data_IF_606924257577
#
_entry.id   IF_606924257577
#
_cell.length_a   1.000
_cell.length_b   1.000
_cell.length_c   1.000
_cell.angle_alpha   90.00
_cell.angle_beta   90.00
_cell.angle_gamma   90.00
#
_symmetry.space_group_name_H-M   'P 1'
#
loop_
_entity.id
_entity.type
_entity.pdbx_description
1 polymer ?
#
# COMPACT_ATOMS: atom_id res chain seq x y z
N UNK A 1 -2.38 -74.54 3.70
CA UNK A 1 -3.57 -73.67 3.20
C UNK A 1 -4.10 -72.71 4.28
N UNK A 2 -4.28 -72.33 5.23
CA UNK A 2 -5.17 -71.48 6.17
C UNK A 2 -4.12 -70.06 6.53
N UNK A 3 -2.57 -70.73 6.49
CA UNK A 3 -2.27 -69.77 6.63
C UNK A 3 -1.58 -68.66 5.46
N UNK A 4 -1.51 -68.60 4.24
CA UNK A 4 -1.82 -68.30 2.96
C UNK A 4 -2.68 -67.33 2.65
N UNK A 5 -3.91 -67.99 2.57
CA UNK A 5 -5.02 -67.05 3.29
C UNK A 5 -5.00 -65.89 4.08
N UNK A 6 -4.64 -66.01 5.41
CA UNK A 6 -4.35 -65.12 6.20
C UNK A 6 -3.22 -64.07 5.89
N UNK A 7 -2.29 -64.26 5.76
CA UNK A 7 -1.15 -63.50 5.06
C UNK A 7 -1.36 -62.52 3.79
N UNK A 8 -2.83 -63.14 2.96
CA UNK A 8 -3.13 -62.20 1.90
C UNK A 8 -4.35 -61.44 2.08
N UNK A 9 -5.90 -61.96 3.11
CA UNK A 9 -5.90 -61.05 4.03
C UNK A 9 -5.59 -59.94 4.68
N UNK A 10 -4.57 -60.23 5.73
CA UNK A 10 -3.74 -58.57 6.23
C UNK A 10 -3.59 -57.83 4.47
N UNK A 11 -2.68 -58.72 3.88
CA UNK A 11 -2.17 -57.38 2.76
C UNK A 11 -3.02 -57.02 2.25
N UNK A 12 -4.22 -57.00 1.77
CA UNK A 12 -5.01 -56.68 1.09
C UNK A 12 -5.85 -55.54 2.02
N UNK A 13 -5.81 -55.80 3.43
CA UNK A 13 -6.52 -55.11 4.05
C UNK A 13 -5.50 -54.00 4.57
N UNK A 14 -4.10 -53.51 4.26
CA UNK A 14 -3.02 -52.68 4.39
C UNK A 14 -2.66 -52.02 3.19
N UNK A 15 -3.25 -52.92 2.13
CA UNK A 15 -2.94 -52.32 0.43
C UNK A 15 -4.23 -50.87 0.79
N UNK A 16 -5.41 -51.30 1.14
CA UNK A 16 -6.53 -50.46 1.17
C UNK A 16 -6.26 -49.28 2.21
N UNK A 17 -5.88 -49.99 3.89
CA UNK A 17 -5.22 -48.33 3.96
C UNK A 17 -4.50 -47.59 3.83
N UNK A 18 -3.43 -48.21 3.16
CA UNK A 18 -2.30 -47.21 2.03
C UNK A 18 -3.66 -46.55 0.98
N UNK A 19 -4.30 -47.17 0.56
CA UNK A 19 -5.11 -45.97 -0.72
C UNK A 19 -5.65 -45.32 0.28
N UNK A 20 -6.50 -45.37 0.91
CA UNK A 20 -7.39 -44.66 1.62
C UNK A 20 -6.51 -42.99 2.05
N UNK A 21 -5.09 -43.75 2.72
CA UNK A 21 -4.08 -42.74 3.04
C UNK A 21 -3.72 -41.62 2.22
N UNK A 22 -3.66 -42.46 1.32
CA UNK A 22 -3.20 -42.01 -0.23
C UNK A 22 -4.23 -40.80 -0.67
N UNK A 23 -5.71 -40.99 -0.92
CA UNK A 23 -6.64 -40.32 -0.94
C UNK A 23 -6.76 -39.34 0.20
N UNK A 24 -6.23 -39.36 1.48
CA UNK A 24 -6.61 -38.25 2.28
C UNK A 24 -5.67 -37.21 1.90
N UNK A 25 -4.25 -37.76 2.00
CA UNK A 25 -3.09 -36.85 1.22
C UNK A 25 -3.15 -36.11 -0.17
N UNK A 26 -3.81 -36.56 -0.91
CA UNK A 26 -3.92 -35.97 -2.51
C UNK A 26 -5.21 -34.38 -1.93
N UNK A 27 -6.05 -35.05 -1.31
CA UNK A 27 -7.09 -33.89 -0.96
C UNK A 27 -6.75 -33.04 0.09
N UNK A 28 -5.50 -33.31 0.62
CA UNK A 28 -4.78 -32.42 1.83
C UNK A 28 -3.76 -31.41 0.70
N UNK A 29 -3.55 -32.20 -0.13
CA UNK A 29 -2.19 -31.36 -0.84
C UNK A 29 -3.15 -30.54 -1.79
N UNK A 30 -4.30 -30.57 -2.27
CA UNK A 30 -5.05 -29.87 -3.05
C UNK A 30 -5.72 -28.55 -2.24
N UNK A 31 -6.25 -28.92 -1.14
CA UNK A 31 -6.84 -28.31 0.20
C UNK A 31 -5.40 -26.79 0.03
N UNK A 32 -4.64 -27.12 0.54
CA UNK A 32 -3.31 -26.34 1.10
C UNK A 32 -3.21 -25.53 0.04
N UNK A 33 -2.69 -26.53 -1.47
CA UNK A 33 -2.46 -25.57 -2.92
C UNK A 33 -3.21 -24.48 -3.49
N UNK A 34 -5.03 -24.72 -2.88
CA UNK A 34 -5.77 -23.65 -3.26
C UNK A 34 -5.91 -22.90 -2.16
N UNK A 35 -5.60 -23.06 -1.18
CA UNK A 35 -5.46 -21.71 -0.07
C UNK A 35 -4.19 -21.00 0.03
N UNK A 36 -3.09 -21.16 -0.93
CA UNK A 36 -2.07 -20.94 -1.19
C UNK A 36 -2.05 -20.03 -2.17
N UNK A 37 -3.45 -20.43 -3.18
CA UNK A 37 -3.01 -19.28 -4.28
C UNK A 37 -4.54 -18.51 -3.96
N UNK A 38 -5.05 -18.67 -2.68
CA UNK A 38 -5.78 -17.68 -2.20
C UNK A 38 -4.49 -16.48 -1.54
N UNK A 39 -4.15 -16.86 -0.66
CA UNK A 39 -2.73 -15.74 -0.03
C UNK A 39 -2.28 -15.41 -1.50
N UNK A 40 -1.85 -15.95 -2.23
CA UNK A 40 -0.38 -15.40 -3.20
C UNK A 40 -1.17 -14.65 -4.27
N UNK A 41 -2.54 -14.61 -4.69
CA UNK A 41 -3.25 -13.80 -5.66
C UNK A 41 -3.51 -12.74 -4.79
N UNK A 42 -3.62 -12.27 -3.51
CA UNK A 42 -3.57 -10.53 -2.76
C UNK A 42 -2.31 -10.56 -3.24
N UNK A 43 -0.97 -10.77 -3.44
CA UNK A 43 0.24 -10.52 -4.08
C UNK A 43 0.07 -9.76 -5.27
N UNK A 44 -0.80 -10.47 -6.09
CA UNK A 44 -0.96 -9.68 -7.47
C UNK A 44 -2.01 -8.74 -7.42
N UNK A 45 -3.07 -8.82 -6.31
CA UNK A 45 -3.97 -7.38 -6.38
C UNK A 45 -3.29 -6.71 -5.91
N UNK A 46 -1.69 -6.53 -4.64
CA UNK A 46 -1.56 -5.32 -4.84
C UNK A 46 -0.28 -4.67 -5.32
N UNK A 47 0.03 -5.88 -6.45
CA UNK A 47 0.58 -4.88 -7.51
C UNK A 47 -0.48 -4.12 -8.55
N UNK A 48 -2.05 -4.87 -9.28
CA UNK A 48 -2.45 -4.31 -9.78
C UNK A 48 -2.84 -2.45 -9.12
N UNK A 49 -3.01 -2.85 -7.79
CA UNK A 49 -3.23 -1.56 -7.39
C UNK A 49 -2.21 -0.79 -7.44
N UNK A 50 -0.93 -0.63 -7.15
CA UNK A 50 0.47 0.03 -7.39
C UNK A 50 0.01 0.63 -8.42
N UNK A 51 -0.05 0.11 -9.74
CA UNK A 51 -0.42 0.69 -11.16
C UNK A 51 -1.39 1.08 -11.19
N UNK A 52 -2.47 0.82 -10.75
CA UNK A 52 -3.57 1.45 -10.51
C UNK A 52 -3.59 3.36 -9.94
N UNK A 53 -2.83 3.14 -8.81
CA UNK A 53 -2.44 4.44 -8.05
C UNK A 53 -1.79 5.49 -8.45
N UNK A 54 -0.72 4.73 -9.11
CA UNK A 54 0.35 5.33 -10.35
C UNK A 54 -0.43 6.88 -10.83
N UNK A 55 -1.04 5.87 -11.96
CA UNK A 55 -1.60 6.61 -12.95
C UNK A 55 -3.22 7.41 -12.52
N UNK A 56 -3.74 7.20 -11.05
CA UNK A 56 -4.75 7.87 -10.40
C UNK A 56 -3.95 9.24 -10.06
N UNK A 57 -2.50 8.99 -9.22
CA UNK A 57 -1.72 10.14 -8.74
C UNK A 57 -1.62 10.81 -9.87
N UNK A 58 -0.84 10.23 -10.81
CA UNK A 58 -0.52 11.14 -11.97
C UNK A 58 -1.59 12.05 -12.70
N UNK A 59 -3.00 11.85 -12.61
CA UNK A 59 -4.32 12.30 -12.88
C UNK A 59 -4.89 12.85 -12.59
N UNK A 60 -4.39 13.24 -11.03
CA UNK A 60 -4.85 13.94 -9.34
C UNK A 60 -6.14 13.17 -9.49
N UNK A 61 -6.59 12.21 -9.47
CA UNK A 61 -7.80 11.83 -9.45
C UNK A 61 -8.00 11.16 -8.26
N UNK A 62 -7.94 12.39 -6.93
CA UNK A 62 -8.20 11.72 -5.41
C UNK A 62 -9.02 11.12 -4.81
N UNK A 63 -10.94 11.08 -6.05
CA UNK A 63 -11.40 10.09 -5.17
C UNK A 63 -11.70 8.46 -5.84
N UNK A 64 -10.49 8.49 -6.77
CA UNK A 64 -10.00 7.03 -7.34
C UNK A 64 -8.93 6.36 -6.23
N UNK A 65 -8.06 7.36 -5.95
CA UNK A 65 -7.30 7.10 -4.80
C UNK A 65 -7.75 6.86 -3.38
N UNK A 66 -8.55 7.48 -2.87
CA UNK A 66 -9.37 7.37 -1.70
C UNK A 66 -10.12 5.55 -1.95
N UNK A 67 -10.47 5.27 -2.85
CA UNK A 67 -11.05 4.28 -3.38
C UNK A 67 -10.39 3.42 -3.52
N UNK A 68 -9.15 3.40 -3.80
CA UNK A 68 -7.81 2.36 -4.04
C UNK A 68 -7.62 1.81 -2.97
N UNK A 69 -6.80 2.89 -2.21
CA UNK A 69 -6.75 3.32 -0.34
C UNK A 69 -7.86 1.88 0.23
N UNK A 70 -8.86 2.31 0.17
CA UNK A 70 -10.11 1.56 0.67
C UNK A 70 -10.03 0.17 1.00
N UNK A 71 -9.79 -0.30 -0.62
CA UNK A 71 -9.75 -1.59 -1.12
C UNK A 71 -8.13 -2.51 -0.91
N UNK A 72 -7.57 -1.22 -0.68
CA UNK A 72 -5.86 -2.04 0.25
C UNK A 72 -5.90 -2.70 1.33
N UNK A 73 -6.76 -2.03 2.12
CA UNK A 73 -7.48 -2.37 3.67
C UNK A 73 -8.11 -3.87 3.09
N UNK A 74 -8.90 -3.86 3.00
CA UNK A 74 -9.64 -5.42 2.30
C UNK A 74 -8.50 -6.14 2.03
N UNK A 75 -7.78 -5.68 1.28
CA UNK A 75 -6.91 -6.99 0.62
C UNK A 75 -6.15 -7.40 1.77
N UNK A 76 -5.74 -6.49 2.81
CA UNK A 76 -4.54 -7.59 4.46
C UNK A 76 -5.73 -7.72 5.31
N UNK A 77 -7.09 -7.67 5.00
CA UNK A 77 -7.73 -7.69 6.27
C UNK A 77 -7.06 -9.01 7.53
N UNK A 78 -7.30 -8.74 8.51
CA UNK A 78 -6.81 -10.14 9.41
C UNK A 78 -8.06 -10.95 9.31
N UNK A 79 -9.39 -10.45 9.35
CA UNK A 79 -10.37 -11.24 9.06
C UNK A 79 -10.59 -12.18 8.15
N UNK A 80 -10.23 -11.85 6.93
CA UNK A 80 -10.30 -12.57 5.93
C UNK A 80 -8.75 -13.60 5.92
N UNK A 81 -7.57 -12.42 5.71
CA UNK A 81 -6.71 -13.58 5.31
C UNK A 81 -6.15 -14.48 6.66
N UNK A 82 -6.26 -13.84 8.24
CA UNK A 82 -5.84 -15.17 8.86
C UNK A 82 -6.32 -16.34 8.68
N UNK A 83 -7.57 -16.47 8.45
CA UNK A 83 -8.61 -17.99 8.47
C UNK A 83 -7.60 -18.94 7.64
N UNK A 84 -6.95 -18.25 5.99
CA UNK A 84 -6.66 -19.10 4.98
C UNK A 84 -5.35 -19.15 5.65
N UNK A 85 -4.62 -18.80 5.94
CA UNK A 85 -3.25 -18.76 6.91
C UNK A 85 -3.21 -19.73 7.76
N UNK A 86 -4.10 -20.36 8.86
CA UNK A 86 -4.35 -20.50 9.60
C UNK A 86 -4.65 -22.18 9.06
N UNK A 87 -5.71 -22.68 8.01
CA UNK A 87 -6.05 -23.75 6.82
C UNK A 87 -4.89 -23.91 6.59
N UNK A 88 -3.78 -23.61 6.21
CA UNK A 88 -2.68 -24.15 5.04
C UNK A 88 -1.66 -24.58 6.88
N UNK A 89 -1.76 -23.81 7.42
CA UNK A 89 -0.39 -24.33 8.62
C UNK A 89 -1.06 -25.37 9.13
N UNK A 90 -2.24 -25.84 9.38
CA UNK A 90 -3.13 -27.14 9.88
C UNK A 90 -3.21 -28.06 9.40
N UNK A 91 -3.46 -27.84 7.42
CA UNK A 91 -3.58 -29.13 6.95
C UNK A 91 -2.25 -29.66 6.91
N UNK A 92 -0.99 -28.77 6.48
CA UNK A 92 0.17 -28.52 6.50
C UNK A 92 1.03 -29.83 7.46
N UNK A 93 0.82 -29.34 8.51
CA UNK A 93 0.60 -30.22 10.12
C UNK A 93 0.15 -31.86 10.09
N UNK A 94 -1.02 -31.89 9.17
CA UNK A 94 -1.67 -32.97 9.37
C UNK A 94 -0.78 -34.15 8.46
N UNK A 95 -0.78 -33.39 7.29
CA UNK A 95 0.25 -34.12 5.88
C UNK A 95 1.43 -34.84 6.68
N UNK A 96 2.16 -33.23 7.18
CA UNK A 96 3.60 -34.09 7.35
C UNK A 96 3.96 -34.67 8.71
N UNK A 97 2.84 -34.74 9.41
CA UNK A 97 2.54 -35.06 11.21
C UNK A 97 3.74 -34.57 12.12
N UNK A 98 3.72 -33.54 11.86
CA UNK A 98 4.42 -32.21 12.38
C UNK A 98 3.82 -31.81 14.08
N UNK A 99 3.94 -31.21 14.51
CA UNK A 99 3.12 -30.48 16.25
C UNK A 99 1.67 -29.25 15.22
N UNK A 100 0.74 -29.75 15.56
CA UNK A 100 -0.08 -28.60 15.32
C UNK A 100 0.20 -27.41 15.88
N UNK A 101 0.15 -26.13 15.08
CA UNK A 101 0.26 -24.96 15.47
C UNK A 101 -0.86 -24.79 16.62
N UNK A 102 0.26 -23.74 17.30
CA UNK A 102 -1.15 -22.68 18.39
C UNK A 102 -1.86 -21.74 17.72
N UNK A 103 -3.11 -21.94 17.46
CA UNK A 103 -3.86 -21.46 16.97
C UNK A 103 -4.77 -20.23 17.83
N UNK A 104 -4.59 -20.58 19.16
CA UNK A 104 -4.72 -19.77 20.00
C UNK A 104 -3.48 -18.22 20.37
N UNK A 105 -2.42 -18.38 19.49
CA UNK A 105 -1.67 -17.10 19.46
C UNK A 105 -2.18 -16.08 19.46
N UNK A 106 -1.87 -14.93 20.14
CA UNK A 106 -2.88 -13.96 20.74
C UNK A 106 -3.06 -12.91 19.19
N UNK A 107 -4.61 -12.15 18.45
CA UNK A 107 -4.25 -11.47 18.34
C UNK A 107 -4.13 -10.15 18.49
N UNK A 108 -2.83 -9.78 19.98
CA UNK A 108 -2.59 -8.83 20.43
C UNK A 108 -1.13 -8.35 19.81
N UNK A 109 -0.63 -9.38 18.46
CA UNK A 109 0.04 -8.52 17.54
C UNK A 109 -0.73 -7.59 16.73
N UNK A 110 -2.14 -7.54 16.76
CA UNK A 110 -2.77 -6.27 16.01
C UNK A 110 -3.39 -5.52 16.81
N UNK A 111 -3.30 -5.39 18.65
CA UNK A 111 -4.22 -4.62 18.95
C UNK A 111 -2.82 -3.04 19.27
N UNK A 112 -1.31 -3.77 19.01
CA UNK A 112 -0.66 -2.55 19.18
C UNK A 112 -0.49 -1.14 17.83
N UNK A 113 -0.57 -0.69 18.39
CA UNK A 113 -0.22 0.61 17.22
C UNK A 113 0.63 1.05 16.78
N UNK A 114 1.92 0.45 17.14
CA UNK A 114 3.34 0.55 17.33
C UNK A 114 4.57 -0.81 16.52
N UNK A 115 2.91 -0.85 15.20
CA UNK A 115 3.82 -2.83 15.00
C UNK A 115 4.11 -2.37 13.53
N UNK A 116 5.55 -2.13 13.52
CA UNK A 116 6.61 -2.11 12.35
C UNK A 116 6.89 -0.64 11.93
N UNK A 117 8.60 -0.98 11.32
CA UNK A 117 8.75 0.77 10.82
C UNK A 117 8.63 0.60 9.64
N UNK A 118 6.90 1.23 9.19
CA UNK A 118 6.35 1.54 8.03
C UNK A 118 6.98 3.15 7.68
N UNK A 119 7.05 3.80 6.70
CA UNK A 119 7.38 5.02 5.97
C UNK A 119 6.05 5.73 6.45
N UNK A 120 6.90 7.01 6.71
CA UNK A 120 5.80 7.59 7.91
C UNK A 120 6.19 9.72 6.80
N UNK A 121 5.27 9.81 6.73
CA UNK A 121 5.29 11.29 6.32
C UNK A 121 4.74 12.17 7.06
N UNK A 122 5.07 13.08 7.57
CA UNK A 122 3.94 14.09 8.10
C UNK A 122 4.11 15.62 7.40
N UNK A 123 2.85 16.65 7.91
CA UNK A 123 2.80 17.33 7.41
C UNK A 123 3.54 18.76 8.00
N UNK A 124 4.50 18.45 8.88
CA UNK A 124 5.74 18.92 9.43
C UNK A 124 6.96 19.21 8.62
N UNK A 125 7.18 17.88 8.05
CA UNK A 125 8.02 17.32 6.51
C UNK A 125 8.26 17.53 5.58
N UNK A 126 6.53 18.31 5.33
CA UNK A 126 6.45 18.86 3.65
C UNK A 126 6.87 20.19 4.50
N UNK A 127 6.39 21.01 5.25
CA UNK A 127 6.11 22.16 5.32
C UNK A 127 7.96 22.83 5.75
N UNK A 128 8.73 21.34 5.70
CA UNK A 128 10.21 21.59 5.85
C UNK A 128 11.01 21.60 4.78
N UNK A 129 10.52 20.71 3.79
CA UNK A 129 10.67 20.53 2.55
C UNK A 129 10.57 21.77 1.55
N UNK A 130 9.31 22.33 1.86
CA UNK A 130 8.76 23.94 1.30
C UNK A 130 9.44 24.63 1.59
N UNK A 131 9.99 24.98 2.52
CA UNK A 131 10.93 26.01 3.19
C UNK A 131 12.19 26.09 2.47
N UNK A 132 12.65 24.85 2.59
CA UNK A 132 14.01 24.25 1.99
C UNK A 132 14.11 24.39 0.76
N UNK A 133 12.99 24.07 0.06
CA UNK A 133 12.80 24.65 -1.57
C UNK A 133 13.01 26.15 -1.91
N UNK A 134 12.42 26.96 -1.19
CA UNK A 134 12.63 28.08 -1.06
C UNK A 134 13.37 29.12 -0.80
N UNK A 135 14.12 28.41 0.08
CA UNK A 135 15.64 29.24 0.24
C UNK A 135 16.51 29.04 -0.60
N UNK A 136 16.62 27.53 -0.80
CA UNK A 136 17.07 27.07 -2.24
C UNK A 136 16.91 28.23 -3.46
N UNK A 137 15.29 28.18 -4.07
CA UNK A 137 15.36 29.19 -4.79
C UNK A 137 16.10 30.58 -4.79
N UNK A 138 15.74 30.82 -3.54
CA UNK A 138 16.64 32.56 -3.43
C UNK A 138 17.67 32.64 -3.42
N UNK A 139 18.67 31.62 -3.13
CA UNK A 139 20.20 31.65 -2.85
C UNK A 139 20.77 31.17 -4.72
N UNK A 140 19.77 30.18 -5.01
CA UNK A 140 20.19 30.03 -6.66
C UNK A 140 19.89 31.22 -7.69
N UNK A 141 19.10 32.21 -6.84
CA UNK A 141 18.26 34.19 -7.39
C UNK A 141 19.61 34.63 -7.11
N UNK A 142 19.87 34.65 -5.81
CA UNK A 142 21.42 35.30 -5.82
C UNK A 142 22.35 35.17 -5.94
N UNK A 143 23.02 34.19 -6.34
CA UNK A 143 23.87 33.39 -7.24
C UNK A 143 24.09 33.75 -8.41
N UNK A 144 22.85 34.20 -9.33
CA UNK A 144 22.63 34.31 -11.05
C UNK A 144 22.67 35.58 -11.20
N UNK A 145 21.82 36.76 -10.09
CA UNK A 145 21.46 37.95 -10.74
C UNK A 145 21.81 38.68 -9.62
N UNK A 146 22.30 38.20 -8.39
CA UNK A 146 22.90 39.17 -6.92
C UNK A 146 23.56 40.13 -8.03
N UNK A 147 24.99 40.13 -8.82
CA UNK A 147 26.07 41.10 -8.90
C UNK A 147 25.58 41.25 -10.31
N UNK A 148 24.43 40.95 -10.94
CA UNK A 148 24.14 41.36 -12.02
C UNK A 148 23.68 43.33 -12.22
N UNK A 149 24.10 43.69 -13.46
CA UNK A 149 24.10 45.14 -13.22
C UNK A 149 23.14 45.55 -13.88
N UNK A 150 21.87 45.80 -13.03
CA UNK A 150 20.35 45.63 -13.13
C UNK A 150 20.36 47.64 -13.55
N UNK A 151 19.58 48.34 -14.61
CA UNK A 151 19.45 49.33 -14.64
C UNK A 151 18.74 50.27 -14.12
N UNK A 152 17.74 49.38 -13.65
CA UNK A 152 16.86 49.70 -12.29
C UNK A 152 16.61 49.09 -11.14
N UNK A 153 16.46 49.60 -9.85
CA UNK A 153 16.13 48.37 -8.44
C UNK A 153 14.76 48.21 -8.36
N UNK A 154 14.24 48.92 -9.32
CA UNK A 154 12.52 47.88 -8.90
C UNK A 154 12.47 47.22 -10.49
N UNK A 155 12.91 47.13 -11.03
CA UNK A 155 13.12 46.15 -12.12
C UNK A 155 13.51 44.94 -11.68
N UNK A 156 14.84 44.85 -11.11
CA UNK A 156 15.37 44.05 -9.89
C UNK A 156 14.52 43.31 -9.12
N UNK A 157 13.81 44.06 -8.18
CA UNK A 157 12.40 43.51 -7.48
C UNK A 157 11.36 42.99 -7.97
N UNK A 158 10.88 43.54 -9.33
CA UNK A 158 9.57 43.03 -10.34
C UNK A 158 10.29 41.62 -10.19
N UNK A 159 11.38 41.32 -10.96
CA UNK A 159 12.06 40.07 -11.19
C UNK A 159 12.28 38.75 -10.12
N UNK A 160 12.88 39.66 -9.20
CA UNK A 160 12.70 38.36 -7.73
C UNK A 160 11.72 38.34 -7.35
N UNK A 161 10.29 39.00 -7.68
CA UNK A 161 9.20 38.52 -7.15
C UNK A 161 8.39 37.31 -7.89
N UNK A 162 8.97 37.85 -9.80
CA UNK A 162 8.20 36.91 -10.06
C UNK A 162 8.79 35.78 -10.10
N UNK A 163 10.25 35.52 -10.00
CA UNK A 163 11.19 34.42 -9.90
C UNK A 163 10.57 33.32 -8.31
N UNK A 164 10.65 34.19 -7.43
CA UNK A 164 10.12 33.71 -6.04
C UNK A 164 8.46 33.07 -6.28
N UNK A 165 7.67 33.91 -6.86
CA UNK A 165 6.12 33.34 -7.37
C UNK A 165 6.76 31.98 -8.11
N UNK A 166 6.85 31.81 -8.80
CA UNK A 166 7.19 30.72 -9.54
C UNK A 166 8.45 29.76 -8.68
N UNK A 167 9.21 29.87 -8.16
CA UNK A 167 9.53 28.95 -7.31
C UNK A 167 9.05 28.38 -6.15
N UNK A 168 7.80 29.38 -5.18
CA UNK A 168 6.66 28.93 -4.62
C UNK A 168 5.62 28.13 -5.44
N UNK A 169 5.25 28.45 -6.30
CA UNK A 169 4.37 27.44 -7.12
C UNK A 169 4.73 26.14 -7.08
N UNK A 170 5.96 26.04 -8.08
CA UNK A 170 6.67 24.77 -7.61
C UNK A 170 6.61 24.19 -6.44
N UNK A 171 7.10 24.16 -5.43
CA UNK A 171 7.27 24.07 -4.33
C UNK A 171 6.23 24.05 -3.87
N UNK A 172 4.70 24.42 -4.32
CA UNK A 172 3.34 23.88 -3.60
C UNK A 172 3.22 22.03 -4.83
N UNK A 173 3.23 22.28 -6.12
CA UNK A 173 3.40 21.02 -6.42
C UNK A 173 4.32 19.57 -5.81
N UNK A 174 5.99 20.19 -5.71
CA UNK A 174 6.53 19.03 -5.42
C UNK A 174 6.08 18.68 -4.12
N UNK A 175 4.99 19.39 -3.13
CA UNK A 175 4.56 19.25 -1.95
C UNK A 175 3.21 18.21 -2.08
N UNK A 176 2.37 18.25 -3.34
CA UNK A 176 1.47 17.33 -3.29
C UNK A 176 2.09 15.85 -4.10
N UNK A 177 3.09 16.15 -5.03
CA UNK A 177 3.71 15.32 -5.58
C UNK A 177 4.25 14.40 -4.99
N UNK A 178 5.08 15.00 -3.05
CA UNK A 178 5.71 13.99 -2.40
C UNK A 178 4.57 13.48 -1.37
N UNK A 179 3.32 14.17 -1.47
CA UNK A 179 2.26 13.66 -0.32
C UNK A 179 1.71 12.44 -1.38
N UNK A 180 1.21 12.14 -2.37
CA UNK A 180 0.76 11.08 -3.34
C UNK A 180 2.36 9.91 -3.45
N UNK A 181 3.54 10.18 -3.25
CA UNK A 181 4.36 9.56 -3.45
C UNK A 181 4.88 8.47 -2.25
N UNK A 182 4.34 9.22 -0.99
CA UNK A 182 3.86 8.16 0.37
C UNK A 182 2.99 7.58 0.25
N UNK A 183 2.42 7.82 -0.27
CA UNK A 183 0.84 6.72 -0.61
C UNK A 183 1.47 5.74 -1.40
N UNK A 184 2.05 5.83 -2.33
CA UNK A 184 2.71 5.01 -3.00
C UNK A 184 4.22 3.81 -2.58
N UNK A 185 4.68 4.56 -1.61
CA UNK A 185 5.73 4.14 -0.79
C UNK A 185 5.16 3.06 0.17
N UNK A 186 3.81 3.33 0.55
CA UNK A 186 3.28 2.96 1.72
C UNK A 186 2.61 1.36 1.15
N UNK A 187 2.15 1.04 -0.22
CA UNK A 187 1.62 0.02 -0.87
C UNK A 187 3.20 -0.68 -1.36
N UNK A 188 3.83 0.01 -1.93
CA UNK A 188 5.07 -0.53 -2.67
C UNK A 188 5.41 -1.67 -1.04
N UNK A 189 5.94 -1.10 0.15
CA UNK A 189 6.08 -1.85 1.36
C UNK A 189 5.44 -2.95 1.59
N UNK A 190 4.03 -2.91 1.39
CA UNK A 190 3.29 -4.03 1.70
C UNK A 190 3.63 -4.72 0.79
N UNK A 191 3.49 -4.62 -0.61
CA UNK A 191 3.21 -5.83 -2.17
C UNK A 191 4.85 -6.38 -1.97
N UNK A 192 5.83 -5.11 -1.48
CA UNK A 192 7.32 -5.95 -1.98
C UNK A 192 8.28 -6.41 -1.00
N UNK A 193 7.57 -6.13 -0.20
CA UNK A 193 8.58 -6.37 1.49
C UNK A 193 7.22 -7.41 2.66
N UNK A 194 6.30 -6.79 2.78
CA UNK A 194 5.47 -7.61 3.95
C UNK A 194 4.36 -8.53 3.15
N UNK A 195 4.01 -8.94 2.14
CA UNK A 195 3.58 -9.87 1.30
C UNK A 195 4.84 -10.87 1.16
N UNK A 196 5.65 -10.89 0.30
CA UNK A 196 6.73 -12.08 0.18
C UNK A 196 7.14 -12.82 1.66
N UNK A 197 7.13 -11.74 2.47
CA UNK A 197 7.38 -12.35 3.71
C UNK A 197 6.55 -12.83 4.54
N UNK A 198 5.27 -12.44 4.38
CA UNK A 198 4.12 -13.49 5.05
C UNK A 198 4.03 -14.79 4.33
N UNK A 199 4.08 -14.88 2.82
CA UNK A 199 4.10 -16.33 2.20
C UNK A 199 5.32 -16.78 2.36
N UNK A 200 6.69 -16.64 2.51
CA UNK A 200 7.66 -17.55 2.62
C UNK A 200 7.68 -17.87 4.24
N UNK A 201 6.45 -17.07 5.31
CA UNK A 201 6.40 -17.58 6.67
C UNK A 201 5.23 -18.66 6.90
N UNK A 202 4.19 -18.67 5.65
CA UNK A 202 3.41 -19.73 5.70
C UNK A 202 4.08 -20.93 4.86
N UNK A 203 4.63 -20.87 3.77
CA UNK A 203 5.36 -21.87 3.55
C UNK A 203 6.29 -22.73 4.56
N UNK A 204 7.11 -21.90 5.04
CA UNK A 204 8.17 -22.86 6.26
C UNK A 204 7.09 -22.89 7.50
N UNK A 205 5.70 -23.06 7.44
CA UNK A 205 5.47 -23.45 8.58
C UNK A 205 5.29 -22.47 10.27
N UNK A 206 6.05 -21.18 9.68
CA UNK A 206 5.95 -19.91 10.77
C UNK A 206 4.88 -19.27 11.43
N UNK A 207 3.85 -19.97 12.05
CA UNK A 207 2.48 -18.87 12.07
C UNK A 207 3.25 -17.84 13.19
N UNK A 208 3.97 -17.92 13.77
CA UNK A 208 4.56 -16.53 14.50
C UNK A 208 5.09 -15.38 14.03
N UNK A 209 5.58 -15.37 12.58
CA UNK A 209 6.27 -15.07 12.13
C UNK A 209 5.35 -14.30 10.90
N UNK A 210 4.14 -15.21 10.61
CA UNK A 210 3.21 -15.13 9.39
C UNK A 210 1.83 -13.74 9.94
N UNK A 211 2.00 -14.27 11.49
CA UNK A 211 0.58 -13.28 12.12
C UNK A 211 1.40 -12.28 12.05
N UNK A 212 2.39 -11.93 12.69
CA UNK A 212 3.57 -10.50 12.49
C UNK A 212 3.18 -10.00 11.25
N UNK A 213 3.83 -10.86 10.46
CA UNK A 213 3.80 -9.73 8.91
C UNK A 213 2.53 -9.49 8.77
N UNK A 214 1.87 -9.97 9.03
CA UNK A 214 0.26 -9.58 8.69
C UNK A 214 -0.23 -8.30 9.42
N UNK A 215 -0.13 -8.08 10.47
CA UNK A 215 -0.11 -7.33 11.57
C UNK A 215 0.55 -6.30 10.96
N UNK A 216 1.77 -6.11 10.60
CA UNK A 216 2.35 -4.97 10.23
C UNK A 216 2.17 -4.78 8.69
N UNK A 217 1.41 -5.65 8.08
CA UNK A 217 0.79 -4.92 6.80
C UNK A 217 -0.65 -4.20 7.18
N UNK A 218 -1.12 -4.74 8.30
CA UNK A 218 -2.59 -4.03 8.44
C UNK A 218 -2.17 -2.69 9.16
N UNK A 219 -1.35 -2.29 9.71
CA UNK A 219 -0.74 -1.24 10.15
C UNK A 219 -0.10 -0.54 9.29
N UNK A 220 0.96 -0.65 7.94
CA UNK A 220 0.64 0.27 6.93
C UNK A 220 -0.61 0.63 5.81
N UNK A 221 -1.45 -0.90 5.87
CA UNK A 221 -2.59 -0.04 5.36
C UNK A 221 -3.67 0.65 6.24
N UNK A 222 -3.38 0.82 7.63
CA UNK A 222 -3.87 2.08 8.28
C UNK A 222 -3.33 3.29 8.18
N UNK A 223 -2.22 3.54 7.80
CA UNK A 223 -1.17 4.67 7.68
C UNK A 223 -1.75 5.08 6.09
N UNK A 224 -2.33 4.33 5.39
CA UNK A 224 -3.15 5.10 3.87
C UNK A 224 -3.91 6.26 3.99
N UNK A 225 -4.87 6.02 5.34
CA UNK A 225 -5.69 7.02 5.67
C UNK A 225 -5.31 8.49 5.98
N UNK A 226 -4.43 8.83 6.98
CA UNK A 226 -3.45 10.05 7.15
C UNK A 226 -2.52 10.19 6.02
N UNK A 227 -2.05 9.49 5.07
CA UNK A 227 -1.66 9.50 4.24
C UNK A 227 -2.49 10.14 2.71
N UNK A 228 -3.17 9.53 2.76
CA UNK A 228 -4.61 10.45 1.54
C UNK A 228 -4.75 11.80 2.36
N UNK A 229 -5.33 11.89 3.18
CA UNK A 229 -5.51 13.33 4.21
C UNK A 229 -4.33 14.26 4.19
N UNK A 230 -3.17 13.66 3.53
CA UNK A 230 -1.89 14.53 3.49
C UNK A 230 -2.04 14.82 1.82
N UNK A 231 -1.94 14.00 1.19
CA UNK A 231 -2.46 14.22 0.29
C UNK A 231 -3.45 15.46 -0.88
N UNK A 232 -4.54 15.07 -0.55
CA UNK A 232 -5.93 15.65 -0.38
C UNK A 232 -5.71 17.40 -0.12
N UNK A 233 -5.09 17.52 1.08
CA UNK A 233 -4.87 18.66 1.70
C UNK A 233 -4.16 19.30 0.60
N UNK A 234 -2.49 18.43 0.13
CA UNK A 234 -2.34 19.62 -0.42
C UNK A 234 -2.27 19.62 -2.15
N UNK A 235 -2.76 18.95 -2.26
CA UNK A 235 -3.93 19.33 -3.53
C UNK A 235 -4.61 20.31 -3.62
N UNK A 236 -5.65 20.38 -2.81
CA UNK A 236 -6.29 21.36 -2.33
C UNK A 236 -5.40 22.66 -2.51
N UNK A 237 -4.34 22.54 -1.70
CA UNK A 237 -3.40 23.44 -1.74
C UNK A 237 -2.46 24.27 -3.36
N UNK A 238 -2.24 22.87 -3.58
CA UNK A 238 -1.56 23.20 -5.47
C UNK A 238 -3.08 23.84 -6.19
N UNK A 239 -4.44 23.38 -6.45
CA UNK A 239 -5.23 24.21 -6.87
C UNK A 239 -5.55 25.66 -6.32
N UNK A 240 -6.08 25.76 -5.10
CA UNK A 240 -6.39 27.56 -4.99
C UNK A 240 -4.85 28.44 -5.21
N UNK A 241 -3.83 27.34 -5.52
CA UNK A 241 -2.86 28.29 -6.30
C UNK A 241 -2.89 28.33 -7.82
N UNK A 242 -2.79 27.72 -8.14
CA UNK A 242 -2.73 27.34 -9.89
C UNK A 242 -4.09 26.30 -10.15
N UNK A 243 -5.21 26.72 -10.64
CA UNK A 243 -6.19 25.45 -10.64
C UNK A 243 -5.73 24.98 -11.75
N UNK A 244 -5.32 24.99 -12.91
CA UNK A 244 -4.97 24.99 -14.36
C UNK A 244 -3.49 23.77 -14.16
N UNK A 245 -3.21 23.93 -12.89
CA UNK A 245 -1.77 23.15 -12.85
C UNK A 245 -2.05 21.51 -12.34
N UNK A 246 -3.82 21.13 -11.89
CA UNK A 246 -3.63 20.07 -12.19
C UNK A 246 -4.49 19.14 -13.57
N UNK A 247 -4.04 20.21 -14.47
CA UNK A 247 -4.72 19.52 -16.18
C UNK A 247 -6.00 19.35 -15.95
N UNK A 248 -6.73 17.97 -16.34
CA UNK A 248 -7.78 18.41 -17.06
C UNK A 248 -9.15 18.43 -15.28
N UNK A 249 -8.35 17.58 -14.31
CA UNK A 249 -9.46 17.57 -12.91
C UNK A 249 -9.02 18.81 -12.37
N UNK A 250 -8.34 20.07 -12.66
CA UNK A 250 -8.46 21.42 -12.56
C UNK A 250 -9.43 22.31 -13.38
N UNK A 251 -9.53 21.69 -14.37
CA UNK A 251 -10.11 22.53 -15.21
C UNK A 251 -12.00 22.30 -15.27
N UNK A 252 -11.65 20.53 -14.82
CA UNK A 252 -13.37 20.23 -14.23
C UNK A 252 -13.93 20.71 -13.39
N UNK A 253 -13.00 20.95 -12.40
CA UNK A 253 -13.60 21.75 -11.04
C UNK A 253 -13.69 23.40 -11.09
N UNK A 254 -12.30 23.90 -12.21
CA UNK A 254 -13.23 25.21 -12.21
C UNK A 254 -14.49 25.98 -12.99
N UNK A 255 -14.13 24.59 -13.57
CA UNK A 255 -16.09 24.71 -14.64
C UNK A 255 -17.64 24.62 -13.54
N UNK A 256 -17.08 23.55 -13.15
CA UNK A 256 -17.85 23.42 -11.92
C UNK A 256 -18.43 24.44 -10.85
N UNK A 257 -17.13 25.01 -10.46
CA UNK A 257 -17.08 26.49 -9.44
C UNK A 257 -18.10 27.33 -9.95
N UNK A 258 -17.68 27.72 -11.62
CA UNK A 258 -18.21 28.88 -12.25
C UNK A 258 -19.97 28.43 -12.43
N UNK A 259 -20.31 27.12 -12.74
CA UNK A 259 -21.22 26.75 -13.06
C UNK A 259 -21.78 27.09 -11.27
N UNK A 260 -21.70 26.33 -10.20
CA UNK A 260 -21.83 26.64 -9.11
C UNK A 260 -22.24 28.51 -8.55
N UNK A 261 -21.42 29.59 -9.12
CA UNK A 261 -21.39 30.81 -9.06
C UNK A 261 -22.75 31.42 -10.20
N UNK A 262 -23.06 30.53 -11.20
CA UNK A 262 -23.51 31.03 -12.20
C UNK A 262 -25.09 31.53 -11.58
N UNK A 263 -25.85 32.39 -11.69
CA UNK A 263 -27.21 33.36 -11.13
C UNK A 263 -28.07 31.86 -11.89
N UNK A 264 -29.00 31.32 -10.95
CA UNK A 264 -30.03 30.55 -11.65
C UNK A 264 -30.99 30.94 -12.24
N UNK A 265 -31.08 30.90 -13.53
CA UNK A 265 -32.06 31.51 -14.44
C UNK A 265 -33.65 31.39 -14.27
N UNK A 266 -34.22 32.45 -13.01
CA UNK A 266 -35.54 32.23 -12.75
C UNK A 266 -36.84 32.46 -14.21
#
# INVERSE_FOLDING_TARGET
MGDLAKAVAKLEEETRGVRELRQIVERLDTEIAARMDEIETIGSALLELHGDLDNQIAEYDYMAVEQSLSSLRGLVDVEEVLPDIDAVLLLTALRDDTPVPDLSLPLSSFERDDVGEHPRLTQEDLDRAFEAALARADQRWEEIWGDHAWADAHERDSQRADDRAEARQEAIKDRAGRAGNHVMELVDHIGDTLWPDLVEAVEAGDRGRAVRVLAEACAAARETEPAYKLYEVNLSLQYESSPMSLGAMGEALSDFETWLGSPRAE
#
